data_IF_286835914382
#
_entry.id   IF_286835914382
#
_cell.length_a   1.000
_cell.length_b   1.000
_cell.length_c   1.000
_cell.angle_alpha   90.00
_cell.angle_beta   90.00
_cell.angle_gamma   90.00
#
_symmetry.space_group_name_H-M   'P 1'
#
loop_
_entity.id
_entity.type
_entity.pdbx_description
1 polymer ?
#
# COMPACT_ATOMS: atom_id res chain seq x y z
N UNK A 1 30.01 24.74 -6.14
CA UNK A 1 30.22 26.34 -5.67
C UNK A 1 28.58 26.89 -5.56
N UNK A 2 28.20 27.34 -3.95
CA UNK A 2 27.29 27.85 -3.71
C UNK A 2 26.18 28.25 -4.59
N UNK A 3 24.83 28.07 -5.00
CA UNK A 3 23.83 28.64 -5.39
C UNK A 3 22.89 29.71 -5.01
N UNK A 4 23.32 31.29 -5.41
CA UNK A 4 22.39 31.70 -5.05
C UNK A 4 21.07 31.70 -5.38
N UNK A 5 20.10 32.81 -4.85
CA UNK A 5 18.43 32.52 -4.51
C UNK A 5 17.97 32.97 -6.10
N UNK A 6 18.78 33.35 -7.07
CA UNK A 6 18.67 34.08 -8.29
C UNK A 6 18.62 33.23 -9.30
N UNK A 7 20.25 32.41 -9.04
CA UNK A 7 20.25 31.32 -9.75
C UNK A 7 19.69 30.07 -9.64
N UNK A 8 19.34 30.09 -8.52
CA UNK A 8 17.66 28.23 -8.17
C UNK A 8 16.59 28.96 -8.99
N UNK A 9 16.02 30.40 -8.51
CA UNK A 9 14.98 30.68 -9.54
C UNK A 9 14.87 30.96 -11.20
N UNK A 10 16.32 30.74 -11.92
CA UNK A 10 16.89 31.12 -13.08
C UNK A 10 16.35 29.48 -13.60
N UNK A 11 17.06 28.72 -12.58
CA UNK A 11 16.67 26.97 -13.28
C UNK A 11 15.37 26.68 -13.06
N UNK A 12 14.73 26.92 -11.95
CA UNK A 12 13.31 26.79 -11.84
C UNK A 12 12.69 27.20 -13.18
N UNK A 13 12.40 28.75 -13.43
CA UNK A 13 11.95 28.83 -14.59
C UNK A 13 12.19 28.65 -15.58
N UNK A 14 13.52 28.14 -15.93
CA UNK A 14 13.29 27.70 -17.29
C UNK A 14 12.92 26.04 -17.92
N UNK A 15 13.24 25.74 -16.48
CA UNK A 15 11.97 24.31 -16.58
C UNK A 15 10.15 24.78 -16.74
N UNK A 16 9.82 25.73 -16.62
CA UNK A 16 8.70 26.04 -16.32
C UNK A 16 7.95 25.73 -18.06
N UNK A 17 6.72 25.00 -17.63
CA UNK A 17 5.78 24.01 -19.30
C UNK A 17 6.44 23.07 -19.74
N UNK A 18 7.93 22.66 -19.69
CA UNK A 18 8.52 21.66 -20.36
C UNK A 18 8.85 20.23 -19.34
N UNK A 19 8.68 20.76 -18.15
CA UNK A 19 8.59 19.25 -17.85
C UNK A 19 7.33 18.93 -16.80
N UNK A 20 6.99 17.76 -16.29
CA UNK A 20 6.22 17.59 -15.37
C UNK A 20 6.48 17.60 -13.50
N UNK A 21 5.55 17.82 -12.84
CA UNK A 21 5.65 18.58 -11.46
C UNK A 21 6.56 17.41 -10.55
N UNK A 22 6.22 15.59 -11.16
CA UNK A 22 7.48 14.92 -10.32
C UNK A 22 8.62 15.08 -11.13
N UNK A 23 8.58 15.08 -12.50
CA UNK A 23 10.37 15.10 -13.07
C UNK A 23 11.02 16.67 -12.58
N UNK A 24 10.40 18.08 -12.07
CA UNK A 24 11.19 18.91 -11.39
C UNK A 24 11.42 18.76 -9.83
N UNK A 25 10.46 18.42 -8.95
CA UNK A 25 10.79 18.21 -7.71
C UNK A 25 12.31 16.85 -7.71
N UNK A 26 11.84 16.05 -8.75
CA UNK A 26 13.17 15.89 -8.83
C UNK A 26 14.52 15.69 -9.25
N UNK A 27 14.57 16.26 -9.86
CA UNK A 27 15.62 17.54 -10.24
C UNK A 27 16.33 18.48 -9.54
N UNK A 28 14.86 18.74 -8.56
CA UNK A 28 15.20 19.96 -7.55
C UNK A 28 15.65 19.59 -6.13
N UNK A 29 15.19 17.68 -6.14
CA UNK A 29 15.61 17.35 -4.81
C UNK A 29 17.20 16.94 -5.46
N UNK A 30 17.98 16.49 -6.64
CA UNK A 30 18.96 15.96 -6.87
C UNK A 30 20.29 17.19 -6.51
N UNK A 31 19.36 18.03 -7.04
CA UNK A 31 20.31 19.63 -6.32
C UNK A 31 20.55 19.99 -5.42
N UNK A 32 19.43 19.85 -4.61
CA UNK A 32 19.39 20.03 -3.06
C UNK A 32 20.50 19.05 -2.25
N UNK A 33 20.69 17.42 -2.94
CA UNK A 33 21.16 16.72 -2.36
C UNK A 33 22.90 16.84 -2.50
N UNK A 34 23.29 17.60 -3.61
CA UNK A 34 24.11 17.51 -4.39
C UNK A 34 24.82 18.83 -3.15
N UNK A 35 24.26 19.74 -2.96
CA UNK A 35 24.41 20.85 -2.28
C UNK A 35 25.06 20.16 -0.82
N UNK A 36 23.92 19.49 -0.09
CA UNK A 36 24.01 19.20 1.56
C UNK A 36 25.35 17.97 1.30
N UNK A 37 25.62 17.29 0.15
CA UNK A 37 26.65 16.20 0.40
C UNK A 37 27.57 17.31 0.21
N UNK A 38 28.65 18.41 -0.82
CA UNK A 38 28.83 19.11 -0.41
C UNK A 38 29.15 19.77 0.58
N UNK A 39 28.50 19.87 2.39
CA UNK A 39 28.72 20.57 3.07
C UNK A 39 28.26 22.33 2.24
N UNK A 40 26.97 22.59 1.64
CA UNK A 40 27.70 23.86 0.57
C UNK A 40 25.91 24.34 1.46
N UNK A 41 25.93 26.07 1.36
CA UNK A 41 24.68 26.41 1.35
C UNK A 41 23.25 26.08 0.45
N UNK A 42 22.16 25.83 0.76
CA UNK A 42 20.99 25.33 0.33
C UNK A 42 19.74 26.68 0.33
N UNK A 43 19.62 27.68 -0.80
CA UNK A 43 18.71 28.72 -0.84
C UNK A 43 17.12 28.31 -1.40
N UNK A 44 16.99 26.93 -1.58
CA UNK A 44 15.61 26.17 -2.03
C UNK A 44 14.50 27.34 -1.46
N UNK A 45 15.23 27.08 0.34
CA UNK A 45 14.24 27.60 1.20
C UNK A 45 13.85 29.54 0.93
N UNK A 46 14.71 30.11 0.48
CA UNK A 46 14.11 31.57 -0.33
C UNK A 46 12.72 31.77 -0.34
N UNK A 47 12.28 32.91 -0.31
CA UNK A 47 11.03 32.88 -0.20
C UNK A 47 10.42 33.07 -2.18
N UNK A 48 11.78 34.19 -2.50
CA UNK A 48 11.83 34.52 -4.10
C UNK A 48 11.42 33.08 -5.05
N UNK A 49 12.53 32.02 -4.10
CA UNK A 49 12.29 30.89 -5.02
C UNK A 49 11.48 30.32 -4.68
N UNK A 50 10.56 30.06 -3.71
CA UNK A 50 9.50 29.51 -3.26
C UNK A 50 8.38 29.87 -4.34
N UNK A 51 8.41 31.29 -4.16
CA UNK A 51 7.47 31.83 -5.33
C UNK A 51 7.24 31.28 -6.59
N UNK A 52 8.67 31.09 -7.04
CA UNK A 52 8.56 30.84 -8.72
C UNK A 52 8.63 29.19 -8.82
N UNK A 53 8.69 28.56 -8.02
CA UNK A 53 8.53 27.33 -7.70
C UNK A 53 7.33 26.47 -7.64
N UNK A 54 6.44 27.55 -7.09
CA UNK A 54 4.66 27.74 -6.72
C UNK A 54 4.17 27.95 -8.49
N UNK A 55 4.62 29.11 -8.84
CA UNK A 55 4.85 29.40 -10.71
C UNK A 55 5.32 28.31 -11.84
N UNK A 56 5.96 27.62 -11.24
CA UNK A 56 6.33 26.59 -12.41
C UNK A 56 5.55 25.33 -11.81
N UNK A 57 5.01 24.64 -10.79
CA UNK A 57 4.17 23.78 -10.66
C UNK A 57 2.62 24.35 -11.43
N UNK A 58 2.50 25.07 -11.35
CA UNK A 58 0.75 26.00 -11.99
C UNK A 58 0.97 26.13 -13.81
N UNK A 59 2.76 25.96 -14.49
CA UNK A 59 2.93 25.90 -15.34
C UNK A 59 3.14 24.79 -15.87
N UNK A 60 2.91 23.75 -15.10
CA UNK A 60 3.47 22.29 -15.44
C UNK A 60 2.49 21.87 -16.71
N UNK A 61 2.84 20.91 -17.55
CA UNK A 61 1.59 20.52 -19.05
C UNK A 61 0.46 19.77 -17.91
N UNK A 62 -0.72 19.82 -18.27
CA UNK A 62 -1.71 19.48 -17.79
C UNK A 62 -1.11 17.48 -18.12
N UNK A 63 -1.03 17.58 -19.36
CA UNK A 63 -0.59 15.66 -19.58
C UNK A 63 0.71 15.20 -18.34
N UNK A 64 1.00 15.94 -17.59
CA UNK A 64 2.24 15.88 -16.90
C UNK A 64 1.47 15.32 -15.60
N UNK A 65 0.10 15.88 -15.61
CA UNK A 65 -0.66 15.45 -14.27
C UNK A 65 -1.35 14.36 -14.12
N UNK A 66 -1.62 13.56 -13.60
CA UNK A 66 -2.04 11.90 -13.45
C UNK A 66 -3.85 12.10 -12.88
N UNK A 67 -4.87 12.29 -13.47
CA UNK A 67 -6.15 12.15 -12.82
C UNK A 67 -5.91 11.68 -11.17
N UNK A 68 -6.59 12.01 -10.44
CA UNK A 68 -6.25 11.60 -8.83
C UNK A 68 -6.77 10.48 -8.84
N UNK A 69 -6.10 8.85 -8.62
CA UNK A 69 -6.60 7.86 -8.50
C UNK A 69 -7.62 7.62 -7.27
N UNK A 70 -9.22 6.78 -8.32
CA UNK A 70 -9.85 7.12 -6.69
C UNK A 70 -9.63 5.63 -5.78
N UNK A 71 -9.78 6.02 -4.64
CA UNK A 71 -9.90 5.08 -3.77
C UNK A 71 -11.13 4.19 -3.98
N UNK A 72 -10.14 2.49 -3.33
CA UNK A 72 -11.10 1.68 -3.40
C UNK A 72 -12.11 1.77 -2.05
N UNK A 73 -13.38 1.24 -2.03
CA UNK A 73 -14.51 2.15 -0.89
C UNK A 73 -15.11 0.74 -0.32
N UNK A 74 -16.27 1.08 0.76
CA UNK A 74 -16.55 0.18 1.22
C UNK A 74 -17.41 -1.11 -0.03
N UNK A 75 -18.09 0.08 -0.37
CA UNK A 75 -19.00 -0.28 -1.75
C UNK A 75 -18.34 -1.17 -2.81
N UNK A 76 -16.88 -1.26 -3.18
CA UNK A 76 -16.37 -1.98 -3.79
C UNK A 76 -16.05 -3.49 -2.98
N UNK A 77 -15.65 -3.30 -1.60
CA UNK A 77 -15.93 -4.32 -1.02
C UNK A 77 -17.08 -5.07 -0.33
N UNK A 78 -18.45 -4.31 -0.39
CA UNK A 78 -19.64 -4.79 -0.31
C UNK A 78 -19.89 -5.61 -1.62
N UNK A 79 -19.82 -5.11 -2.75
CA UNK A 79 -19.64 -5.86 -4.23
C UNK A 79 -19.27 -7.05 -4.18
N UNK A 80 -17.83 -7.07 -3.60
CA UNK A 80 -17.00 -8.40 -3.65
C UNK A 80 -17.69 -9.57 -2.86
N UNK A 81 -17.94 -8.91 -1.63
CA UNK A 81 -18.33 -10.25 -0.49
C UNK A 81 -19.85 -10.64 -0.39
N UNK A 82 -20.49 -10.04 -1.60
CA UNK A 82 -21.79 -10.47 -2.29
C UNK A 82 -21.69 -11.43 -3.25
N UNK A 83 -20.55 -11.98 -3.60
CA UNK A 83 -20.53 -12.64 -4.83
C UNK A 83 -19.75 -13.58 -5.01
N UNK A 84 -18.55 -13.63 -4.07
CA UNK A 84 -17.33 -14.67 -3.95
C UNK A 84 -18.45 -15.45 -2.38
N UNK A 85 -18.00 -16.86 -3.09
CA UNK A 85 -17.72 -17.93 -2.43
C UNK A 85 -16.85 -18.35 -1.47
N UNK A 86 -16.91 -18.17 -0.42
CA UNK A 86 -15.96 -18.49 0.95
C UNK A 86 -15.67 -19.93 1.49
N UNK A 87 -16.71 -20.66 0.63
CA UNK A 87 -16.42 -22.41 0.66
C UNK A 87 -15.66 -22.23 -0.53
N UNK A 88 -15.51 -21.89 -1.58
CA UNK A 88 -14.37 -21.99 -2.64
C UNK A 88 -13.01 -21.25 -2.14
N UNK A 89 -12.11 -22.68 -2.31
CA UNK A 89 -10.56 -22.32 -2.07
C UNK A 89 -10.37 -20.69 -3.12
N UNK A 90 -10.18 -20.64 -4.06
CA UNK A 90 -9.78 -19.69 -4.72
C UNK A 90 -10.58 -17.76 -4.08
N UNK A 91 -12.08 -18.36 -4.08
CA UNK A 91 -12.66 -16.83 -3.42
C UNK A 91 -12.84 -16.91 -1.90
N UNK A 92 -12.34 -17.66 -1.25
CA UNK A 92 -11.73 -17.72 0.23
C UNK A 92 -10.48 -16.91 0.28
N UNK A 93 -9.49 -17.45 -0.67
CA UNK A 93 -8.06 -16.67 -0.93
C UNK A 93 -8.39 -15.45 -1.26
N UNK A 94 -8.66 -14.59 -2.11
CA UNK A 94 -9.39 -13.56 -2.96
C UNK A 94 -9.93 -12.83 -2.21
N UNK A 95 -10.66 -12.99 -1.17
CA UNK A 95 -11.03 -12.29 -0.34
C UNK A 95 -10.36 -12.05 1.05
N UNK A 96 -9.42 -12.70 1.67
CA UNK A 96 -8.23 -12.69 2.25
C UNK A 96 -7.73 -11.64 2.22
N UNK A 97 -6.95 -11.61 0.42
CA UNK A 97 -5.87 -10.69 0.25
C UNK A 97 -6.69 -9.46 0.09
N UNK A 98 -7.47 -9.17 -0.21
CA UNK A 98 -8.95 -8.07 -0.68
C UNK A 98 -9.07 -7.37 0.82
N UNK A 99 -9.06 -8.16 1.95
CA UNK A 99 -9.37 -7.56 3.02
C UNK A 99 -8.14 -6.78 3.86
N UNK A 100 -6.62 -7.97 3.41
CA UNK A 100 -5.18 -7.58 4.03
C UNK A 100 -5.09 -6.29 3.59
N UNK A 101 -5.36 -6.24 1.97
CA UNK A 101 -5.08 -4.97 1.22
C UNK A 101 -5.33 -3.59 1.53
N UNK A 102 -6.82 -3.59 2.48
CA UNK A 102 -7.54 -2.89 2.39
C UNK A 102 -7.73 -2.33 3.92
N UNK A 103 -7.48 -2.91 4.50
CA UNK A 103 -7.44 -2.73 6.09
C UNK A 103 -5.61 -2.71 6.79
N UNK A 104 -5.40 -3.27 6.34
CA UNK A 104 -3.58 -3.43 6.45
C UNK A 104 -2.86 -2.08 5.68
N UNK A 105 -3.07 -1.44 4.43
CA UNK A 105 -3.45 -0.15 4.13
C UNK A 105 -2.04 -0.60 3.29
N UNK A 106 -1.98 -2.09 3.06
CA UNK A 106 -1.06 -2.53 1.98
C UNK A 106 -1.27 -2.11 0.64
N UNK A 107 -0.40 -2.18 -0.42
CA UNK A 107 -0.36 -2.14 -1.83
C UNK A 107 -0.64 -3.91 -2.42
N UNK A 108 -1.53 -3.78 -3.10
CA UNK A 108 -2.20 -5.17 -3.14
C UNK A 108 -0.77 -6.18 -3.86
N UNK A 109 0.02 -5.95 -4.58
CA UNK A 109 1.57 -6.24 -4.84
C UNK A 109 2.42 -6.60 -3.74
N UNK A 110 2.16 -6.48 -2.14
CA UNK A 110 2.65 -6.71 -1.41
C UNK A 110 1.93 -8.01 -0.73
N UNK A 111 0.80 -8.56 -1.01
CA UNK A 111 -0.09 -9.30 -0.28
C UNK A 111 -0.24 -10.36 -1.67
N UNK A 112 0.21 -10.21 -3.18
CA UNK A 112 -0.03 -11.13 -3.97
C UNK A 112 1.21 -11.66 -4.63
N UNK A 113 1.35 -12.29 -5.66
CA UNK A 113 2.40 -12.74 -6.44
C UNK A 113 2.14 -11.96 -7.97
N UNK A 114 3.28 -11.70 -8.98
CA UNK A 114 3.32 -11.33 -10.23
C UNK A 114 2.89 -12.48 -11.22
N UNK A 115 2.95 -13.75 -10.55
CA UNK A 115 2.78 -14.88 -11.71
C UNK A 115 3.10 -15.84 -10.66
N UNK A 116 2.72 -17.23 -10.92
CA UNK A 116 2.54 -18.53 -10.31
C UNK A 116 3.64 -18.97 -10.38
N UNK A 117 4.84 -18.93 -11.47
CA UNK A 117 5.84 -19.41 -11.66
C UNK A 117 7.01 -18.35 -11.07
N UNK A 118 6.34 -17.35 -10.24
CA UNK A 118 7.60 -16.01 -9.88
C UNK A 118 7.53 -16.10 -8.42
N UNK A 119 7.46 -17.20 -7.70
CA UNK A 119 7.39 -17.02 -6.43
C UNK A 119 8.74 -17.08 -5.87
N UNK A 120 9.20 -15.93 -4.93
CA UNK A 120 10.32 -15.38 -4.56
C UNK A 120 10.04 -15.31 -3.04
N UNK A 121 10.79 -16.25 -2.14
CA UNK A 121 10.34 -16.37 -0.75
C UNK A 121 11.27 -15.16 -0.42
N UNK A 122 12.19 -14.46 -0.37
CA UNK A 122 13.17 -12.67 -0.22
C UNK A 122 11.44 -11.96 -0.53
N UNK A 123 10.48 -12.33 -1.36
CA UNK A 123 10.25 -11.03 -2.07
C UNK A 123 8.20 -11.50 -1.17
N UNK A 124 8.18 -12.41 -0.99
CA UNK A 124 6.45 -12.76 -1.12
C UNK A 124 6.60 -13.42 0.25
N UNK A 125 5.10 -13.13 0.96
CA UNK A 125 5.12 -13.77 2.32
C UNK A 125 4.55 -15.32 1.78
N UNK A 126 5.19 -16.15 2.58
CA UNK A 126 5.61 -17.35 2.91
C UNK A 126 3.99 -17.88 3.33
N UNK A 127 3.85 -18.99 3.70
CA UNK A 127 2.40 -19.39 4.52
C UNK A 127 3.50 -19.67 6.07
N UNK A 128 4.50 -20.21 5.53
CA UNK A 128 5.65 -20.45 7.12
C UNK A 128 5.69 -19.08 7.35
N UNK A 129 5.51 -17.96 7.05
CA UNK A 129 6.04 -16.52 7.40
C UNK A 129 5.10 -16.62 8.64
N UNK A 130 6.16 -15.89 9.97
CA UNK A 130 5.79 -15.97 11.41
C UNK A 130 4.19 -14.62 11.08
N UNK A 131 3.24 -15.64 11.59
CA UNK A 131 1.83 -14.89 11.56
C UNK A 131 1.58 -14.86 13.22
N UNK A 132 1.77 -13.69 13.61
CA UNK A 132 1.84 -13.88 15.45
C UNK A 132 0.01 -13.20 15.62
N UNK A 133 -0.50 -13.99 16.21
CA UNK A 133 -2.00 -13.79 16.27
C UNK A 133 -1.95 -13.45 18.01
N UNK A 134 -2.50 -12.22 18.35
CA UNK A 134 -2.61 -11.35 19.15
C UNK A 134 -3.98 -11.31 19.56
N UNK A 135 -4.45 -11.36 21.24
CA UNK A 135 -5.03 -10.84 21.92
C UNK A 135 -5.01 -10.14 23.11
N UNK A 136 -4.27 -8.98 22.97
CA UNK A 136 -4.17 -7.77 24.17
C UNK A 136 -5.12 -6.78 24.39
N UNK A 137 -5.40 -6.52 25.80
CA UNK A 137 -6.51 -6.19 26.53
C UNK A 137 -7.62 -5.48 25.72
N UNK A 138 -8.39 -6.94 25.22
CA UNK A 138 -9.67 -6.91 24.36
C UNK A 138 -9.62 -6.46 22.87
N UNK A 139 -8.46 -6.11 22.43
CA UNK A 139 -8.20 -5.97 20.80
C UNK A 139 -7.49 -7.31 20.22
N UNK A 140 -8.03 -8.36 19.49
CA UNK A 140 -7.46 -9.19 18.83
C UNK A 140 -7.07 -8.42 17.45
N UNK A 141 -5.74 -8.51 16.88
CA UNK A 141 -5.09 -8.82 15.95
C UNK A 141 -3.91 -9.86 15.45
N UNK A 142 -3.80 -9.68 13.96
CA UNK A 142 -2.79 -10.64 13.33
C UNK A 142 -1.84 -9.96 12.73
N UNK A 143 -0.33 -9.83 12.89
CA UNK A 143 0.77 -9.58 12.76
C UNK A 143 1.86 -10.26 11.33
N UNK A 144 1.65 -10.04 10.37
CA UNK A 144 1.80 -10.74 9.29
C UNK A 144 3.47 -10.13 8.78
N UNK A 145 4.66 -10.28 8.65
CA UNK A 145 5.68 -10.35 8.41
C UNK A 145 6.00 -10.36 6.89
N UNK A 146 6.08 -9.20 6.20
CA UNK A 146 6.79 -8.72 5.06
C UNK A 146 7.88 -9.61 4.96
N UNK A 147 9.03 -10.24 4.22
CA UNK A 147 9.91 -10.17 3.81
C UNK A 147 11.11 -8.88 3.11
N UNK A 148 9.86 -8.44 2.51
CA UNK A 148 10.11 -7.12 1.70
C UNK A 148 8.96 -5.96 1.35
N UNK A 149 9.62 -4.77 1.62
CA UNK A 149 8.88 -3.72 1.03
C UNK A 149 10.17 -2.22 0.41
N UNK A 150 9.27 -2.07 -0.86
CA UNK A 150 10.23 -0.98 -1.56
C UNK A 150 10.61 -0.08 -0.89
N UNK A 151 10.12 0.35 0.31
CA UNK A 151 10.16 1.35 1.21
C UNK A 151 11.36 1.23 2.58
N UNK A 152 11.29 -0.72 2.87
CA UNK A 152 12.50 -0.87 3.92
C UNK A 152 12.63 -2.27 3.36
N UNK A 153 14.16 -2.88 2.95
CA UNK A 153 14.75 -4.02 2.65
C UNK A 153 14.82 -4.37 3.55
N UNK A 154 14.51 -4.30 5.06
CA UNK A 154 14.27 -5.09 6.06
C UNK A 154 13.74 -5.93 6.68
N UNK A 155 12.36 -5.68 5.67
CA UNK A 155 10.87 -5.94 5.71
C UNK A 155 10.23 -5.30 6.32
N UNK A 156 8.96 -5.58 6.57
CA UNK A 156 7.77 -5.12 7.74
C UNK A 156 6.93 -5.65 8.07
N UNK A 157 6.10 -5.20 9.36
CA UNK A 157 5.04 -6.23 9.90
C UNK A 157 4.27 -5.12 8.99
N UNK A 158 2.61 -5.89 8.79
CA UNK A 158 1.83 -5.69 8.36
C UNK A 158 0.92 -6.08 9.46
N UNK A 159 0.08 -4.88 10.27
CA UNK A 159 -1.33 -5.23 11.51
C UNK A 159 -2.56 -5.19 10.86
N UNK A 160 -3.31 -6.07 11.24
CA UNK A 160 -4.31 -6.41 10.83
C UNK A 160 -5.30 -6.43 12.21
N UNK A 161 -6.06 -5.62 12.40
CA UNK A 161 -6.27 -5.30 13.79
C UNK A 161 -8.10 -6.20 13.41
N UNK A 162 -8.90 -6.27 14.42
CA UNK A 162 -9.98 -7.10 14.09
C UNK A 162 -10.68 -6.06 14.24
N UNK A 163 -11.92 -5.58 12.78
CA UNK A 163 -12.61 -4.89 13.11
C UNK A 163 -13.90 -5.28 12.87
N UNK A 164 -15.53 -4.78 13.39
CA UNK A 164 -17.04 -5.68 13.28
C UNK A 164 -16.98 -4.83 12.24
N UNK A 165 -16.64 -5.52 11.16
CA UNK A 165 -17.21 -5.17 9.90
C UNK A 165 -17.26 -6.61 8.78
N UNK A 166 -18.45 -7.05 8.16
CA UNK A 166 -18.20 -7.44 6.86
C UNK A 166 -17.05 -7.85 6.52
N UNK A 167 -15.57 -6.92 6.12
CA UNK A 167 -14.63 -7.04 5.60
C UNK A 167 -13.66 -6.69 6.59
N UNK A 168 -13.86 -7.37 7.86
CA UNK A 168 -12.98 -7.76 8.78
C UNK A 168 -11.72 -8.82 8.64
N UNK A 169 -10.23 -8.03 8.65
CA UNK A 169 -9.19 -8.62 7.90
C UNK A 169 -9.04 -9.88 8.32
N UNK A 170 -8.99 -9.70 10.03
CA UNK A 170 -9.17 -10.85 10.84
C UNK A 170 -9.70 -12.03 10.50
N UNK A 171 -11.12 -11.84 10.49
CA UNK A 171 -11.82 -12.82 10.23
C UNK A 171 -11.73 -13.25 8.34
N UNK A 172 -11.78 -12.74 7.63
CA UNK A 172 -11.45 -13.06 6.22
C UNK A 172 -10.15 -14.11 6.24
N UNK A 173 -9.09 -13.97 7.23
CA UNK A 173 -7.81 -14.37 6.94
C UNK A 173 -7.95 -15.92 8.08
N UNK A 174 -8.98 -15.81 8.55
CA UNK A 174 -9.08 -17.19 9.85
C UNK A 174 -9.49 -18.23 8.48
N UNK A 175 -10.71 -17.27 7.89
CA UNK A 175 -11.85 -18.48 6.78
C UNK A 175 -10.65 -18.86 5.60
N UNK A 176 -9.55 -17.78 5.05
CA UNK A 176 -8.97 -18.42 4.12
C UNK A 176 -7.83 -19.85 5.22
N UNK A 177 -7.47 -19.70 5.57
CA UNK A 177 -6.92 -20.88 6.86
C UNK A 177 -7.75 -21.92 7.12
N UNK A 178 -9.06 -21.65 7.03
CA UNK A 178 -9.96 -22.68 7.58
C UNK A 178 -10.58 -23.90 6.17
N UNK A 179 -10.32 -23.06 5.12
CA UNK A 179 -11.19 -23.33 3.72
C UNK A 179 -9.34 -23.74 2.96
N UNK A 180 -8.46 -23.42 2.89
CA UNK A 180 -7.00 -23.46 2.22
C UNK A 180 -6.12 -24.44 3.15
N UNK A 181 -6.65 -25.17 4.00
CA UNK A 181 -6.05 -26.01 5.21
C UNK A 181 -4.45 -26.75 4.48
N UNK A 182 -3.86 -26.77 4.92
CA UNK A 182 -2.37 -28.12 4.88
C UNK A 182 -2.00 -26.96 3.48
N UNK A 183 -1.36 -26.41 3.75
CA UNK A 183 -0.72 -25.06 2.78
C UNK A 183 0.83 -25.50 3.11
N UNK A 184 1.67 -25.56 2.02
CA UNK A 184 2.75 -26.12 1.92
C UNK A 184 3.49 -24.69 2.23
N UNK A 185 4.78 -25.39 3.27
CA UNK A 185 5.55 -24.09 3.71
C UNK A 185 6.35 -23.32 3.11
N UNK A 186 6.58 -24.01 1.63
CA UNK A 186 7.17 -22.79 0.34
C UNK A 186 5.93 -21.99 -0.28
N UNK A 187 4.56 -22.68 0.15
CA UNK A 187 3.59 -21.97 -0.69
C UNK A 187 3.55 -20.34 0.00
N UNK A 188 2.90 -19.85 -1.23
CA UNK A 188 2.45 -18.31 -0.83
C UNK A 188 1.49 -17.96 0.40
N UNK A 189 1.37 -17.06 1.40
CA UNK A 189 0.54 -17.15 2.40
C UNK A 189 -0.84 -17.09 1.88
N UNK A 190 -1.16 -16.12 0.31
CA UNK A 190 -2.35 -16.03 0.26
C UNK A 190 -2.64 -17.82 -1.32
N UNK A 191 -2.19 -18.54 -0.90
CA UNK A 191 -2.41 -19.42 -1.91
C UNK A 191 -3.67 -20.74 -1.59
N UNK A 192 -4.21 -20.75 -3.02
CA UNK A 192 -5.64 -21.93 -2.50
C UNK A 192 -5.35 -23.01 -3.39
N UNK A 193 -6.10 -24.39 -2.97
CA UNK A 193 -6.07 -25.47 -3.75
C UNK A 193 -6.87 -25.76 -5.17
N UNK A 194 -5.82 -26.63 -5.82
CA UNK A 194 -6.56 -26.34 -7.08
C UNK A 194 -6.27 -28.09 -7.51
N UNK A 195 -6.78 -28.68 -8.69
CA UNK A 195 -7.11 -30.09 -8.98
C UNK A 195 -5.49 -30.39 -8.72
N UNK A 196 -4.30 -29.81 -9.15
CA UNK A 196 -3.19 -30.20 -9.54
C UNK A 196 -2.24 -29.93 -8.04
N UNK A 197 -2.65 -29.24 -7.03
CA UNK A 197 -2.01 -28.67 -5.86
C UNK A 197 -2.15 -27.43 -5.71
N UNK A 198 -1.48 -26.66 -5.44
CA UNK A 198 -1.39 -25.19 -4.81
C UNK A 198 -1.06 -24.00 -5.85
N UNK A 199 -1.69 -23.10 -5.64
CA UNK A 199 -1.44 -21.67 -6.70
C UNK A 199 -2.00 -20.76 -5.67
N UNK A 200 -0.87 -19.62 -5.84
CA UNK A 200 -1.05 -18.54 -5.35
C UNK A 200 -2.04 -17.54 -6.41
N UNK A 201 -2.68 -16.24 -5.26
CA UNK A 201 -3.22 -15.66 -5.76
C UNK A 201 -2.49 -14.47 -6.64
N UNK A 202 -2.56 -14.56 -7.86
CA UNK A 202 -1.72 -14.23 -8.82
C UNK A 202 -2.35 -12.46 -9.19
N UNK A 203 -1.88 -11.34 -9.23
CA UNK A 203 -2.37 -9.78 -9.15
C UNK A 203 -3.20 -9.41 -10.26
N UNK A 204 -2.90 -10.04 -11.30
CA UNK A 204 -3.65 -9.51 -12.55
C UNK A 204 -4.59 -10.35 -12.53
N UNK A 205 -4.99 -11.55 -12.16
CA UNK A 205 -6.02 -12.71 -11.81
C UNK A 205 -7.18 -12.12 -11.44
N UNK A 206 -6.41 -11.29 -10.15
CA UNK A 206 -7.27 -11.31 -9.16
C UNK A 206 -8.04 -9.77 -9.73
N UNK A 207 -7.55 -9.24 -10.28
CA UNK A 207 -7.92 -7.61 -10.62
C UNK A 207 -8.49 -7.86 -11.65
N UNK A 208 -8.65 -8.41 -12.61
CA UNK A 208 -9.67 -8.82 -13.79
C UNK A 208 -10.92 -9.48 -13.39
N UNK A 209 -11.11 -10.53 -11.84
CA UNK A 209 -12.37 -10.87 -11.18
C UNK A 209 -12.83 -9.74 -10.66
N UNK A 210 -11.96 -8.64 -10.40
CA UNK A 210 -12.61 -7.45 -9.39
C UNK A 210 -12.95 -6.74 -10.12
N UNK A 211 -12.26 -6.47 -11.22
CA UNK A 211 -13.16 -5.78 -12.73
C UNK A 211 -14.50 -5.94 -12.74
N UNK A 212 -14.61 -7.23 -13.19
CA UNK A 212 -15.56 -8.12 -13.44
C UNK A 212 -17.00 -7.93 -12.89
N UNK A 213 -16.51 -7.70 -11.36
CA UNK A 213 -17.64 -8.03 -10.32
C UNK A 213 -18.09 -6.31 -10.36
N UNK A 214 -16.90 -5.59 -9.97
CA UNK A 214 -17.50 -3.69 -10.39
C UNK A 214 -18.13 -3.16 -11.22
N UNK A 215 -17.67 -3.81 -12.36
CA UNK A 215 -18.47 -3.16 -13.75
C UNK A 215 -19.61 -3.86 -13.88
N UNK A 216 -20.01 -4.77 -13.50
CA UNK A 216 -21.58 -5.76 -13.30
C UNK A 216 -22.40 -4.89 -12.75
N UNK A 217 -21.59 -3.97 -11.19
CA UNK A 217 -22.44 -3.26 -10.44
C UNK A 217 -22.42 -1.71 -10.78
N UNK A 218 -21.89 -1.29 -12.03
CA UNK A 218 -21.76 -0.13 -12.29
C UNK A 218 -20.54 0.65 -11.37
N UNK A 219 -19.69 0.24 -10.70
CA UNK A 219 -18.65 0.76 -10.09
C UNK A 219 -17.16 1.45 -10.70
N UNK A 220 -16.87 2.60 -10.41
CA UNK A 220 -15.41 2.72 -11.51
C UNK A 220 -14.40 1.72 -10.96
N UNK A 221 -13.73 1.29 -11.82
CA UNK A 221 -12.72 0.08 -11.76
C UNK A 221 -11.64 0.93 -11.56
N UNK A 222 -11.09 0.77 -9.64
CA UNK A 222 -9.17 1.20 -9.50
C UNK A 222 -8.43 0.15 -9.87
N UNK A 223 -7.43 0.90 -10.62
CA UNK A 223 -6.04 -0.24 -9.43
C UNK A 223 -6.31 -0.77 -8.43
N UNK A 224 -5.01 -1.83 -8.51
CA UNK A 224 -4.55 -2.50 -7.32
C UNK A 224 -3.99 -1.24 -6.18
N UNK A 225 -3.20 -0.27 -6.81
CA UNK A 225 -2.59 0.79 -5.57
C UNK A 225 -3.90 1.72 -4.84
N UNK A 226 -5.19 1.54 -5.87
CA UNK A 226 -6.28 2.24 -5.13
C UNK A 226 -6.51 1.28 -4.02
N UNK A 227 -6.26 0.39 -3.34
CA UNK A 227 -6.22 0.11 -2.05
C UNK A 227 -6.02 0.21 -1.02
N UNK A 228 -4.60 0.68 -0.89
CA UNK A 228 -4.24 1.29 0.14
C UNK A 228 -4.61 2.89 0.09
N UNK A 229 -4.50 3.52 -1.11
CA UNK A 229 -5.61 5.03 -0.49
C UNK A 229 -6.69 4.39 -0.35
N UNK A 230 -7.51 3.63 -0.43
CA UNK A 230 -8.82 3.49 -0.20
C UNK A 230 -8.91 3.26 1.52
N UNK A 231 -7.89 2.30 1.87
CA UNK A 231 -7.44 1.92 3.41
C UNK A 231 -7.11 3.35 4.00
N UNK A 232 -6.37 3.99 3.73
CA UNK A 232 -6.04 5.07 4.14
C UNK A 232 -7.07 5.86 4.06
N UNK A 233 -8.00 6.26 3.16
CA UNK A 233 -8.24 7.16 3.28
C UNK A 233 -9.66 6.79 4.16
N UNK A 234 -10.01 5.52 4.16
CA UNK A 234 -11.45 4.70 4.76
C UNK A 234 -10.87 5.09 6.84
N UNK A 235 -9.43 4.63 7.27
CA UNK A 235 -9.37 4.78 8.55
C UNK A 235 -8.73 6.28 9.16
N UNK A 236 -7.97 6.92 7.95
CA UNK A 236 -8.77 8.98 8.18
C UNK A 236 -10.09 9.17 8.77
N UNK A 237 -11.20 8.78 8.14
CA UNK A 237 -12.26 9.21 7.78
C UNK A 237 -12.93 8.43 9.16
N UNK A 238 -12.81 7.68 9.96
CA UNK A 238 -13.42 6.98 11.30
C UNK A 238 -12.19 7.42 12.03
N UNK A 239 -11.63 9.00 12.32
CA UNK A 239 -10.69 9.48 13.02
C UNK A 239 -9.37 9.14 13.80
N UNK A 240 -8.81 8.03 13.25
CA UNK A 240 -7.67 6.99 13.39
C UNK A 240 -6.39 8.01 12.53
N UNK A 241 -5.65 8.81 14.21
CA UNK A 241 -4.44 9.90 13.33
C UNK A 241 -3.66 9.65 12.56
N UNK A 242 -3.39 10.86 11.73
CA UNK A 242 -2.24 10.55 10.61
C UNK A 242 -0.77 9.74 10.62
N UNK A 243 -0.49 9.98 11.81
CA UNK A 243 0.67 9.11 12.10
C UNK A 243 0.65 7.42 12.26
N UNK A 244 -0.76 7.39 13.01
CA UNK A 244 -0.77 5.85 13.18
C UNK A 244 -0.81 5.37 11.50
N UNK A 245 -1.76 6.16 10.96
CA UNK A 245 -1.98 5.57 9.18
C UNK A 245 -1.03 5.37 8.67
N UNK A 246 -0.02 6.25 8.74
CA UNK A 246 0.97 6.17 8.34
C UNK A 246 2.19 5.24 8.83
N UNK A 247 1.87 4.91 9.99
CA UNK A 247 3.02 3.73 10.42
C UNK A 247 2.04 2.32 9.72
N UNK A 248 0.59 2.31 9.55
CA UNK A 248 0.70 1.19 9.30
C UNK A 248 1.16 0.76 7.48
N UNK A 249 1.15 1.96 6.66
CA UNK A 249 0.97 2.15 5.42
C UNK A 249 2.69 1.80 5.33
N UNK A 250 3.50 2.73 6.14
CA UNK A 250 5.24 2.19 5.70
C UNK A 250 6.02 0.64 6.23
N UNK A 251 4.64 0.31 6.75
CA UNK A 251 4.77 -1.20 7.95
C UNK A 251 5.40 -0.94 8.96
N UNK A 252 4.66 -1.55 10.27
CA UNK A 252 5.84 -1.21 11.56
C UNK A 252 7.14 -1.68 11.63
N UNK A 253 7.69 -1.33 11.72
CA UNK A 253 9.04 -1.75 12.61
C UNK A 253 8.78 -2.09 13.80
N UNK A 254 8.10 -2.95 14.60
CA UNK A 254 8.23 -2.82 15.96
C UNK A 254 9.23 -3.36 16.61
N UNK A 255 10.41 -2.80 17.06
CA UNK A 255 11.37 -3.23 18.30
C UNK A 255 10.18 -3.57 19.53
N UNK A 256 10.28 -5.18 20.04
CA UNK A 256 9.21 -5.72 20.84
C UNK A 256 8.32 -4.77 22.19
N UNK A 257 7.61 -3.90 22.03
CA UNK A 257 7.21 -3.10 22.67
C UNK A 257 5.72 -3.19 23.18
N UNK A 258 5.43 -3.34 24.64
CA UNK A 258 4.04 -4.07 25.08
C UNK A 258 3.32 -2.11 24.99
N UNK A 259 2.61 -2.58 24.43
CA UNK A 259 1.12 -1.74 24.06
C UNK A 259 0.61 -1.79 25.18
N UNK A 260 1.24 -1.34 26.84
CA UNK A 260 0.22 -1.10 27.75
C UNK A 260 1.00 0.27 28.50
N UNK A 261 -0.07 1.46 27.74
CA UNK A 261 -0.04 2.85 28.14
C UNK A 261 0.07 4.08 27.36
N UNK A 262 -1.13 4.15 26.55
CA UNK A 262 -1.41 5.23 25.97
C UNK A 262 -2.74 5.21 26.08
N UNK A 263 -3.77 5.04 27.41
CA UNK A 263 -4.98 5.98 27.39
C UNK A 263 -4.96 6.37 28.55
N UNK A 264 -5.19 7.73 29.03
CA UNK A 264 -5.30 8.01 30.48
C UNK A 264 -6.37 9.56 30.03
#
# INVERSE_FOLDING_TARGET
MPIDSVLLACFAADAAGSIGISGFDNWFSGLRAWHVYHNMQWNGGDEYVQLILSGVRKLAPSSSTHDPRPPVRLAHLEAIYDVLDFLNSYDAACWAVVCTAFWGVARLGEVTVSSAKAIDPTRNVLWKALMNWRNDSGVQSVTIRLPWMKTSHRGADLILTYEDEFSCPFRALQQHLSTNRDLPDEAPLFAFRTADGWEPVVKHILMRRLHEIWSARGLFLPSGHSFRIGGTTHLLSRGTSPQVVQKLADGAQMPSISIGGILS
#
